data_IF_998668629986
#
_entry.id   IF_998668629986
#
_cell.length_a   1.000
_cell.length_b   1.000
_cell.length_c   1.000
_cell.angle_alpha   90.00
_cell.angle_beta   90.00
_cell.angle_gamma   90.00
#
_symmetry.space_group_name_H-M   'P 1'
#
loop_
_entity.id
_entity.type
_entity.pdbx_description
1 polymer ?
#
# COMPACT_ATOMS: atom_id res chain seq x y z
N UNK A 1 -8.92 -3.48 3.08
CA UNK A 1 -7.68 -2.28 2.74
C UNK A 1 -7.02 -4.21 2.62
N UNK A 2 -6.31 -4.19 3.44
CA UNK A 2 -5.03 -5.65 3.37
C UNK A 2 -5.74 -6.84 2.61
N UNK A 3 -6.96 -7.12 3.11
CA UNK A 3 -7.44 -8.42 2.25
C UNK A 3 -7.92 -8.16 1.00
N UNK A 4 -8.24 -6.51 0.71
CA UNK A 4 -8.72 -6.65 -0.68
C UNK A 4 -7.71 -6.06 -1.75
N UNK A 5 -6.42 -5.49 -1.16
CA UNK A 5 -5.05 -5.47 -1.78
C UNK A 5 -4.34 -6.69 -2.19
N UNK A 6 -4.59 -8.01 -1.49
CA UNK A 6 -4.04 -9.29 -1.24
C UNK A 6 -5.19 -10.04 -2.44
N UNK A 7 -6.24 -9.76 -2.52
CA UNK A 7 -6.74 -9.97 -3.83
C UNK A 7 -6.74 -9.29 -5.19
N UNK A 8 -6.41 -8.24 -5.33
CA UNK A 8 -6.23 -7.08 -6.46
C UNK A 8 -4.99 -7.39 -7.35
N UNK A 9 -4.34 -7.87 -6.64
CA UNK A 9 -2.62 -7.77 -6.72
C UNK A 9 -2.41 -9.09 -7.82
N UNK A 10 -3.21 -10.48 -7.34
CA UNK A 10 -3.12 -11.75 -8.18
C UNK A 10 -4.52 -11.48 -9.72
N UNK A 11 -4.87 -11.04 -8.90
CA UNK A 11 -6.31 -10.31 -10.26
C UNK A 11 -5.36 -9.65 -11.75
N UNK A 12 -4.95 -8.76 -10.80
CA UNK A 12 -4.21 -7.93 -11.65
C UNK A 12 -3.15 -8.57 -12.80
N UNK A 13 -2.28 -9.35 -11.91
CA UNK A 13 -1.17 -10.21 -12.18
C UNK A 13 -1.66 -11.31 -13.45
N UNK A 14 -2.33 -11.91 -13.50
CA UNK A 14 -3.71 -12.37 -14.07
C UNK A 14 -3.95 -11.95 -15.58
N UNK A 15 -4.00 -10.64 -15.67
CA UNK A 15 -4.79 -9.68 -16.90
C UNK A 15 -3.70 -9.11 -17.54
N UNK A 16 -3.49 -10.52 -18.66
CA UNK A 16 -2.26 -9.39 -19.71
C UNK A 16 -2.46 -7.96 -19.96
N UNK A 17 -3.75 -7.08 -20.20
CA UNK A 17 -3.55 -5.36 -20.59
C UNK A 17 -2.94 -5.17 -19.49
N UNK A 18 -3.15 -5.27 -18.28
CA UNK A 18 -2.82 -4.23 -17.25
C UNK A 18 -1.12 -3.92 -16.87
N UNK A 19 -0.98 -3.26 -17.59
CA UNK A 19 0.83 -2.74 -17.35
C UNK A 19 1.08 -1.70 -16.04
N UNK A 20 -0.01 -1.38 -15.39
CA UNK A 20 0.43 -0.32 -14.42
C UNK A 20 -0.61 -0.50 -13.17
N UNK A 21 0.15 -1.02 -12.00
CA UNK A 21 -0.75 -0.45 -10.61
C UNK A 21 -0.45 0.35 -10.24
N UNK A 22 -1.67 1.08 -10.01
CA UNK A 22 -1.67 3.06 -9.03
C UNK A 22 -2.59 2.39 -8.13
N UNK A 23 -1.24 3.14 -6.84
CA UNK A 23 -2.09 3.01 -5.35
C UNK A 23 -2.53 4.58 -5.05
N UNK A 24 -3.38 4.89 -4.27
CA UNK A 24 -3.87 6.96 -4.21
C UNK A 24 -4.84 6.45 -2.93
N UNK A 25 -4.40 6.96 -2.19
CA UNK A 25 -5.60 7.36 -1.51
C UNK A 25 -6.97 8.16 -1.59
N UNK A 26 -7.56 7.06 -1.34
CA UNK A 26 -9.00 8.43 -1.06
C UNK A 26 -9.24 9.74 -0.56
N UNK A 27 -10.00 10.82 -1.33
CA UNK A 27 -10.46 11.32 -0.91
C UNK A 27 -9.16 13.18 -0.62
N UNK A 28 -9.56 13.99 0.45
CA UNK A 28 -8.59 14.81 0.32
C UNK A 28 -7.28 15.03 1.12
N UNK A 29 -7.57 14.14 2.79
CA UNK A 29 -6.65 14.04 4.09
C UNK A 29 -5.39 13.43 3.51
N UNK A 30 -4.94 12.42 2.82
CA UNK A 30 -3.84 12.08 2.48
C UNK A 30 -4.08 10.56 1.77
N UNK A 31 -2.54 10.05 1.43
CA UNK A 31 -2.57 8.70 0.78
C UNK A 31 -3.12 7.80 2.14
N UNK A 32 -2.67 7.90 3.32
CA UNK A 32 -2.67 7.05 4.11
C UNK A 32 -2.17 7.50 5.67
N UNK A 33 -2.72 7.23 6.71
CA UNK A 33 -2.45 7.78 8.13
C UNK A 33 -1.73 6.46 8.53
N UNK A 34 -2.00 5.30 8.26
CA UNK A 34 -1.54 3.93 8.58
C UNK A 34 -2.55 3.57 9.27
N UNK A 35 -2.20 2.23 10.43
CA UNK A 35 -3.09 1.82 11.40
C UNK A 35 -3.00 2.25 12.33
N UNK A 36 -4.20 2.76 13.34
CA UNK A 36 -4.60 3.27 14.35
C UNK A 36 -3.86 2.93 15.95
N UNK A 37 -2.98 3.81 16.29
CA UNK A 37 -2.41 2.72 17.63
C UNK A 37 -2.99 2.10 18.15
N UNK A 38 -4.33 3.00 18.59
CA UNK A 38 -4.94 1.78 19.60
C UNK A 38 -5.03 0.33 19.04
N UNK A 39 -4.89 0.07 17.61
CA UNK A 39 -5.01 -1.10 16.92
C UNK A 39 -4.13 -2.14 17.42
N UNK A 40 -2.67 -1.32 18.11
CA UNK A 40 -1.56 -2.12 18.13
C UNK A 40 -1.64 -2.71 19.37
N UNK A 41 -2.48 -3.73 19.61
CA UNK A 41 -2.70 -5.04 20.52
C UNK A 41 -1.53 -6.05 20.07
N UNK A 42 -0.97 -6.89 21.07
CA UNK A 42 -0.93 -8.29 21.19
C UNK A 42 -1.06 -9.07 20.11
N UNK A 43 -2.41 -9.69 20.21
CA UNK A 43 -3.37 -10.43 19.69
C UNK A 43 -3.34 -9.91 18.24
N UNK A 44 -3.82 -8.29 17.65
CA UNK A 44 -3.80 -8.44 16.68
C UNK A 44 -2.73 -7.74 15.64
N UNK A 45 -2.24 -7.64 16.20
CA UNK A 45 -0.13 -6.97 15.83
C UNK A 45 -0.13 -8.73 14.74
N UNK A 46 -0.13 -9.57 15.62
CA UNK A 46 0.52 -10.85 15.40
C UNK A 46 -0.47 -11.78 14.47
N UNK A 47 -1.47 -11.18 13.90
CA UNK A 47 -2.37 -11.42 12.73
C UNK A 47 -2.21 -10.39 11.74
N UNK A 48 -1.82 -9.06 11.94
CA UNK A 48 -2.19 -7.94 11.07
C UNK A 48 -0.65 -8.10 10.26
N UNK A 49 0.56 -8.24 11.03
CA UNK A 49 1.46 -7.98 10.03
C UNK A 49 1.82 -9.69 9.33
N UNK A 50 1.57 -10.46 9.72
CA UNK A 50 1.69 -11.64 8.55
C UNK A 50 1.09 -11.17 6.90
N UNK A 51 -0.29 -10.40 7.51
CA UNK A 51 -0.63 -10.52 6.14
C UNK A 51 -0.68 -9.14 5.23
N UNK A 52 0.10 -8.31 6.07
CA UNK A 52 0.86 -7.49 5.59
C UNK A 52 2.25 -7.85 4.68
N UNK A 53 2.91 -9.14 5.12
CA UNK A 53 4.24 -9.15 4.08
C UNK A 53 3.88 -9.80 3.48
N UNK A 54 2.21 -10.47 3.71
CA UNK A 54 2.01 -11.31 2.38
C UNK A 54 1.44 -9.86 0.99
N UNK A 55 1.29 -8.92 1.32
CA UNK A 55 1.13 -7.66 0.07
C UNK A 55 2.89 -7.54 -0.04
N UNK A 56 3.60 -7.36 0.72
CA UNK A 56 5.04 -6.97 0.22
C UNK A 56 5.41 -8.39 -0.55
N UNK A 57 5.33 -9.28 -0.42
CA UNK A 57 5.72 -10.39 -0.89
C UNK A 57 4.70 -10.48 -2.37
N UNK A 58 3.52 -10.26 -2.74
CA UNK A 58 2.80 -10.11 -3.62
C UNK A 58 3.55 -8.87 -4.86
N UNK A 59 3.89 -8.00 -4.18
CA UNK A 59 4.46 -6.68 -4.94
C UNK A 59 5.98 -7.29 -5.34
N UNK A 60 6.99 -7.59 -4.46
CA UNK A 60 8.22 -8.14 -4.40
C UNK A 60 8.29 -8.51 -6.17
N UNK A 61 7.36 -10.10 -5.96
CA UNK A 61 6.92 -10.70 -7.49
C UNK A 61 6.06 -10.17 -8.75
N UNK A 62 5.49 -9.36 -8.30
CA UNK A 62 4.84 -9.20 -9.52
C UNK A 62 5.50 -8.43 -10.58
N UNK A 63 5.22 -8.58 -11.97
CA UNK A 63 6.20 -8.25 -13.17
C UNK A 63 5.30 -7.35 -13.54
N UNK A 64 4.35 -6.19 -12.93
CA UNK A 64 3.46 -4.99 -13.65
C UNK A 64 4.42 -3.67 -12.72
N UNK A 65 4.32 -2.68 -13.49
CA UNK A 65 4.88 -1.38 -13.21
C UNK A 65 3.62 -0.66 -11.71
N UNK A 66 4.36 -0.54 -10.59
CA UNK A 66 3.87 -0.05 -9.29
C UNK A 66 3.87 1.19 -8.69
N UNK A 67 2.84 2.09 -9.16
CA UNK A 67 3.70 3.82 -8.98
C UNK A 67 2.16 3.83 -7.36
N UNK A 68 2.97 4.78 -6.81
CA UNK A 68 1.99 5.21 -5.30
C UNK A 68 1.77 6.66 -5.93
N UNK A 69 0.63 7.11 -6.03
CA UNK A 69 0.21 8.76 -6.06
C UNK A 69 -0.27 9.29 -4.40
N UNK A 70 1.14 9.53 -4.21
CA UNK A 70 0.85 10.56 -2.56
C UNK A 70 0.41 11.66 -2.67
N UNK A 71 -0.31 11.93 -1.67
CA UNK A 71 -0.98 13.51 -1.31
C UNK A 71 -0.74 13.62 0.20
N UNK A 72 -1.20 14.57 1.09
CA UNK A 72 -0.89 14.45 2.04
C UNK A 72 -0.13 13.48 3.32
N UNK A 73 -1.20 13.10 3.90
CA UNK A 73 -0.90 12.01 5.12
C UNK A 73 -0.15 10.79 4.25
N UNK A 74 1.27 10.24 4.50
CA UNK A 74 1.52 8.82 4.13
C UNK A 74 2.25 8.61 5.39
N UNK A 75 1.98 7.95 6.24
CA UNK A 75 2.19 7.01 7.21
C UNK A 75 2.06 5.76 7.68
N UNK A 76 3.47 5.38 8.31
CA UNK A 76 3.13 3.66 8.88
C UNK A 76 2.87 2.93 7.78
N UNK A 77 2.42 1.72 7.81
CA UNK A 77 2.37 0.66 6.87
C UNK A 77 1.61 1.66 5.62
N UNK A 78 1.25 2.66 5.80
CA UNK A 78 0.80 3.45 4.09
C UNK A 78 1.88 3.73 3.66
N UNK A 79 3.44 4.33 4.28
CA UNK A 79 4.68 4.86 3.68
C UNK A 79 5.16 3.55 3.46
N UNK A 80 4.90 2.05 3.86
CA UNK A 80 5.65 1.15 3.60
C UNK A 80 5.04 0.77 2.07
N UNK A 81 3.34 0.94 2.41
CA UNK A 81 3.43 0.42 0.73
C UNK A 81 3.70 1.32 -0.18
N UNK A 82 3.74 2.67 -0.01
CA UNK A 82 4.31 3.59 -1.14
C UNK A 82 5.65 3.55 -1.56
N UNK A 83 6.86 2.86 -0.61
CA UNK A 83 8.41 2.64 -1.02
C UNK A 83 8.59 0.94 -1.55
N UNK A 84 7.46 0.59 -0.97
CA UNK A 84 8.00 -0.99 -2.22
C UNK A 84 7.29 -0.29 -3.56
N UNK A 85 6.52 0.51 -3.96
CA UNK A 85 6.05 0.85 -5.56
C UNK A 85 7.41 1.31 -5.91
N UNK A 86 7.53 0.90 -7.77
CA UNK A 86 8.70 1.41 -8.40
C UNK A 86 8.62 2.99 -8.42
N UNK A 87 7.84 3.79 -9.24
CA UNK A 87 8.01 5.13 -8.98
C UNK A 87 6.97 5.59 -7.66
N UNK A 88 7.57 6.44 -7.23
CA UNK A 88 6.55 7.41 -5.76
C UNK A 88 6.38 8.51 -6.42
N UNK A 89 4.86 9.25 -6.83
CA UNK A 89 4.90 10.76 -6.95
C UNK A 89 4.19 11.13 -5.93
N UNK A 90 4.81 12.37 -5.14
CA UNK A 90 4.01 13.23 -4.65
C UNK A 90 3.90 14.58 -4.72
N UNK A 91 2.54 14.93 -3.95
CA UNK A 91 2.36 16.60 -4.07
C UNK A 91 3.37 17.36 -2.91
N UNK A 92 3.72 18.85 -2.88
CA UNK A 92 4.43 19.15 -2.30
C UNK A 92 4.11 19.12 -0.73
N UNK A 93 2.65 18.93 -0.41
CA UNK A 93 1.99 18.88 0.76
C UNK A 93 2.02 17.22 1.37
N UNK A 94 2.69 16.79 0.84
CA UNK A 94 2.98 15.20 0.97
C UNK A 94 3.96 14.99 2.21
N UNK A 95 3.74 14.74 3.09
CA UNK A 95 3.98 13.90 4.71
C UNK A 95 4.45 12.46 4.37
N UNK A 96 6.13 12.57 4.86
CA UNK A 96 6.07 10.51 5.19
C UNK A 96 6.67 10.56 6.65
N UNK A 97 6.19 9.40 7.02
CA UNK A 97 7.03 8.75 8.60
C UNK A 97 6.09 7.76 9.08
#
# INVERSE_FOLDING_TARGET
>A
MIEEICAALPEAEANPDIGIILFRGAGPKGFSAGVSVQDHTPERVGKLIPKFDDIFRLLAATERITLAGVHGFCLGGGFELAAMCDPVMATENATFG
#
